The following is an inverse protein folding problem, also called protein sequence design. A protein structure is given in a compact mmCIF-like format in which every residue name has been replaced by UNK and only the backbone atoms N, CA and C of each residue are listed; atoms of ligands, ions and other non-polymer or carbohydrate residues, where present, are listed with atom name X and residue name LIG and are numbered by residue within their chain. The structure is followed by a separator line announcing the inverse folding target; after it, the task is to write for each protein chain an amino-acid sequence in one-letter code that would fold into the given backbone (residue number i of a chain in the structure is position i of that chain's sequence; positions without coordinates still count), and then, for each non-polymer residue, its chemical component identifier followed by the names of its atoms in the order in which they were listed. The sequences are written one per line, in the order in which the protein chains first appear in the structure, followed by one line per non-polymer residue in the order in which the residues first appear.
data_IF_282549237124
#
_entry.id   IF_282549237124
#
_cell.length_a   1.000
_cell.length_b   1.000
_cell.length_c   1.000
_cell.angle_alpha   90.00
_cell.angle_beta   90.00
_cell.angle_gamma   90.00
#
_symmetry.space_group_name_H-M   'P 1'
#
loop_
_entity.id
_entity.type
_entity.pdbx_description
1 polymer ?
#
# COMPACT_ATOMS: atom_id res chain seq x y z
N UNK A 1 14.33 8.61 9.18
CA UNK A 1 13.20 9.22 9.16
C UNK A 1 12.02 8.15 10.11
N UNK A 2 11.38 8.54 11.33
CA UNK A 2 10.66 7.83 11.64
C UNK A 2 9.09 8.01 11.13
N UNK A 3 8.63 7.30 10.81
CA UNK A 3 6.68 7.07 10.00
C UNK A 3 6.36 7.10 11.26
N UNK A 4 5.57 8.06 11.72
CA UNK A 4 4.32 8.11 12.90
C UNK A 4 3.23 7.85 12.03
N UNK A 5 2.47 6.73 12.92
CA UNK A 5 0.98 6.19 12.86
C UNK A 5 0.43 7.31 12.71
N UNK A 6 0.24 8.47 12.48
CA UNK A 6 -0.34 9.71 12.14
C UNK A 6 -0.20 10.10 10.68
N UNK A 7 1.08 10.46 10.79
CA UNK A 7 1.15 10.45 8.68
C UNK A 7 0.74 9.26 8.01
N UNK A 8 1.19 7.69 8.55
CA UNK A 8 0.62 6.61 8.07
C UNK A 8 -0.95 7.42 7.66
N UNK A 9 -1.87 7.20 8.67
CA UNK A 9 -3.15 7.16 8.81
C UNK A 9 -3.25 8.72 7.47
N UNK A 10 -3.03 9.44 8.09
CA UNK A 10 -2.90 11.01 6.66
C UNK A 10 -2.92 10.85 5.45
N UNK A 11 -1.88 10.10 5.13
CA UNK A 11 -1.66 9.33 3.34
C UNK A 11 -2.54 8.18 2.78
N UNK A 12 -2.99 7.67 4.07
CA UNK A 12 -4.28 6.59 3.42
C UNK A 12 -5.66 7.75 3.28
N UNK A 13 -5.79 8.47 4.11
CA UNK A 13 -7.06 9.20 3.85
C UNK A 13 -6.82 9.76 2.75
N UNK A 14 -5.76 10.49 2.14
CA UNK A 14 -5.55 11.50 1.11
C UNK A 14 -5.63 10.77 -0.02
N UNK A 15 -5.24 8.88 0.25
CA UNK A 15 -5.18 8.14 -0.96
C UNK A 15 -6.74 7.66 -1.24
N UNK A 16 -7.41 7.83 -0.52
CA UNK A 16 -9.06 7.47 -0.27
C UNK A 16 -9.69 8.80 -1.02
N UNK A 17 -9.35 9.75 -1.00
CA UNK A 17 -10.07 11.02 -1.70
C UNK A 17 -9.53 11.41 -2.41
N UNK A 18 -8.07 10.96 -3.28
CA UNK A 18 -7.55 10.99 -4.59
C UNK A 18 -8.77 10.16 -5.32
N UNK A 19 -9.20 10.75 -6.17
CA UNK A 19 -9.51 10.33 -8.17
C UNK A 19 -9.01 9.72 -8.98
N UNK A 20 -7.26 9.68 -8.28
CA UNK A 20 -6.92 8.87 -9.29
C UNK A 20 -6.75 7.47 -8.74
N UNK A 21 -7.38 7.43 -7.86
CA UNK A 21 -7.18 5.63 -7.05
C UNK A 21 -8.05 5.01 -7.54
N UNK A 22 -7.92 3.73 -8.30
CA UNK A 22 -8.73 2.51 -8.31
C UNK A 22 -10.06 2.58 -7.53
N UNK A 23 -10.60 1.77 -7.74
CA UNK A 23 -12.08 0.98 -7.08
C UNK A 23 -11.35 0.48 -6.09
N UNK A 24 -10.54 -0.84 -6.59
CA UNK A 24 -9.92 -2.04 -6.06
C UNK A 24 -8.90 -1.27 -5.24
N UNK A 25 -7.73 -0.14 -5.21
CA UNK A 25 -7.07 0.13 -4.25
C UNK A 25 -7.96 0.85 -3.32
N UNK A 26 -8.86 1.52 -3.30
CA UNK A 26 -10.01 2.37 -2.48
C UNK A 26 -10.69 1.67 -1.50
N UNK A 27 -11.03 -0.12 -1.95
CA UNK A 27 -11.27 -0.84 -1.03
C UNK A 27 -10.46 -1.15 -0.22
N UNK A 28 -9.06 -1.78 -0.01
CA UNK A 28 -7.72 -2.07 0.27
C UNK A 28 -7.65 -0.68 1.55
N UNK A 29 -7.59 0.26 1.24
CA UNK A 29 -7.91 1.17 2.00
C UNK A 29 -8.73 1.44 3.03
N UNK A 30 -10.22 1.24 2.32
CA UNK A 30 -11.37 1.39 3.36
C UNK A 30 -10.76 0.74 4.65
N UNK A 31 -10.48 -0.54 3.77
CA UNK A 31 -10.21 -1.69 4.72
C UNK A 31 -9.60 -1.70 5.97
N UNK A 32 -8.87 -0.87 5.94
CA UNK A 32 -7.47 -0.87 6.85
C UNK A 32 -8.09 0.70 7.45
N UNK A 33 -8.83 1.53 7.17
CA UNK A 33 -9.47 2.44 8.15
C UNK A 33 -10.45 1.72 8.87
N UNK A 34 -11.24 0.75 8.27
CA UNK A 34 -12.14 0.10 9.39
C UNK A 34 -11.90 -0.63 10.51
N UNK A 35 -10.59 -1.30 9.64
CA UNK A 35 -9.72 -2.15 11.03
C UNK A 35 -8.94 -1.07 12.02
N UNK A 36 -8.39 -0.55 11.54
CA UNK A 36 -7.97 0.74 12.80
C UNK A 36 -8.93 1.60 13.43
N UNK A 37 -10.20 1.46 12.81
CA UNK A 37 -11.06 2.52 14.11
C UNK A 37 -11.57 1.35 14.81
N UNK A 38 -12.17 0.11 14.20
CA UNK A 38 -12.44 -0.72 14.94
C UNK A 38 -11.44 -1.39 16.07
N UNK A 39 -10.43 -0.64 16.38
CA UNK A 39 -9.55 -1.00 17.49
C UNK A 39 -8.05 -2.31 17.25
N UNK A 40 -8.31 -3.08 15.94
CA UNK A 40 -7.24 -3.67 15.92
C UNK A 40 -6.19 -3.32 15.65
N UNK A 41 -4.57 -3.82 15.88
CA UNK A 41 -3.61 -3.71 15.97
C UNK A 41 -2.95 -2.56 14.90
N UNK A 42 -2.28 -1.62 14.77
CA UNK A 42 -2.12 -0.84 13.88
C UNK A 42 -1.23 -1.46 12.71
N UNK A 43 -0.04 -2.31 13.37
CA UNK A 43 0.60 -3.14 12.45
C UNK A 43 0.51 -3.95 11.99
N UNK A 44 -0.74 -4.79 12.36
CA UNK A 44 -0.79 -5.97 12.00
C UNK A 44 -2.04 -5.38 10.70
N UNK A 45 -2.87 -4.39 11.05
CA UNK A 45 -3.74 -3.71 9.85
C UNK A 45 -3.07 -3.11 8.26
N UNK A 46 -1.56 -2.86 8.79
CA UNK A 46 -0.57 -2.38 7.81
C UNK A 46 0.00 -3.36 6.89
N UNK A 47 0.17 -4.48 7.71
CA UNK A 47 1.14 -5.75 6.91
C UNK A 47 -0.22 -6.48 5.85
N UNK A 48 -1.60 -6.34 6.77
CA UNK A 48 -2.63 -6.80 5.87
C UNK A 48 -2.53 -5.66 4.22
N UNK A 49 -2.84 -4.42 4.83
CA UNK A 49 -2.78 -3.33 3.81
C UNK A 49 -1.49 -3.92 2.77
N UNK A 50 -0.56 -3.89 3.39
CA UNK A 50 0.86 -3.58 2.26
C UNK A 50 0.73 -5.73 1.21
N UNK A 51 0.58 -6.34 1.92
CA UNK A 51 0.36 -7.80 1.39
C UNK A 51 -1.39 -7.71 0.24
N UNK A 52 -2.26 -6.78 0.61
CA UNK A 52 -3.27 -6.59 -0.06
C UNK A 52 -2.64 -5.94 -1.45
N UNK A 53 -1.93 -5.12 -1.07
CA UNK A 53 -1.09 -3.94 -2.09
C UNK A 53 -0.63 -4.82 -3.48
N UNK A 54 0.27 -5.50 -2.71
CA UNK A 54 1.21 -6.61 -3.11
C UNK A 54 0.66 -7.21 -4.45
N UNK A 55 -1.12 -8.42 -3.88
CA UNK A 55 -1.69 -8.96 -4.89
C UNK A 55 -2.31 -8.14 -5.46
N UNK A 56 -2.61 -7.30 -5.20
CA UNK A 56 -3.35 -6.37 -6.43
C UNK A 56 -1.94 -5.78 -7.80
N UNK A 57 -1.03 -5.02 -7.46
CA UNK A 57 0.30 -5.08 -8.08
C UNK A 57 0.18 -6.59 -9.10
N UNK A 58 0.09 -7.67 -8.55
CA UNK A 58 0.38 -8.79 -9.11
C UNK A 58 -0.52 -9.28 -10.28
N UNK A 59 -1.68 -9.48 -9.85
CA UNK A 59 -3.21 -9.39 -10.67
C UNK A 59 -3.24 -8.03 -11.32
N UNK A 60 -2.60 -7.08 -11.22
CA UNK A 60 -2.92 -5.52 -11.94
C UNK A 60 -1.32 -5.83 -13.13
N UNK A 61 -0.42 -6.51 -12.73
CA UNK A 61 0.79 -6.88 -13.84
C UNK A 61 0.35 -7.92 -14.60
N UNK A 62 0.20 -9.14 -14.27
CA UNK A 62 -0.86 -9.84 -15.19
C UNK A 62 -2.12 -9.97 -15.99
N UNK A 63 -2.45 -8.34 -15.52
CA UNK A 63 -3.66 -7.64 -16.29
C UNK A 63 -2.93 -6.65 -17.44
N UNK A 64 -1.76 -6.59 -17.70
CA UNK A 64 -1.12 -5.25 -18.06
C UNK A 64 -1.28 -4.02 -17.70
N UNK A 65 -1.88 -4.04 -16.52
CA UNK A 65 -2.27 -2.74 -15.81
C UNK A 65 -1.50 -2.04 -14.92
N UNK A 66 -1.79 -0.59 -14.68
CA UNK A 66 -0.73 -0.35 -13.67
C UNK A 66 -1.57 0.19 -11.75
N UNK A 67 -0.35 0.10 -11.26
CA UNK A 67 -1.37 0.72 -9.82
C UNK A 67 -1.09 2.44 -10.33
N UNK A 68 -1.69 3.02 -9.30
CA UNK A 68 -1.94 4.35 -9.41
C UNK A 68 -0.50 4.77 -8.74
N UNK A 69 0.19 6.01 -9.36
CA UNK A 69 1.39 6.25 -9.01
C UNK A 69 1.44 6.97 -7.42
N UNK A 70 0.43 7.31 -7.06
CA UNK A 70 0.20 7.76 -5.28
C UNK A 70 -0.11 6.70 -4.55
N UNK A 71 -0.59 5.59 -5.04
CA UNK A 71 -0.67 4.24 -4.32
C UNK A 71 0.47 3.45 -4.22
N UNK A 72 1.28 3.42 -5.11
CA UNK A 72 2.74 3.05 -5.66
C UNK A 72 3.51 3.65 -4.08
N UNK A 73 3.76 4.90 -4.63
CA UNK A 73 4.62 5.79 -3.64
C UNK A 73 4.53 5.32 -2.20
N UNK A 74 3.09 5.48 -2.19
CA UNK A 74 2.83 4.58 -0.33
C UNK A 74 3.19 3.61 -0.06
N UNK A 75 2.87 2.12 -0.99
CA UNK A 75 3.09 0.95 -0.86
C UNK A 75 4.50 1.02 -0.59
N UNK A 76 5.54 1.85 -1.24
CA UNK A 76 7.19 1.65 -0.97
C UNK A 76 7.57 2.23 0.31
N UNK A 77 6.71 3.79 0.51
CA UNK A 77 7.17 4.08 2.13
C UNK A 77 6.50 3.16 2.75
N UNK A 78 5.40 2.13 3.21
CA UNK A 78 5.00 1.11 4.25
C UNK A 78 6.15 0.33 3.93
N UNK A 79 6.63 0.06 3.30
CA UNK A 79 7.06 -1.29 2.63
C UNK A 79 9.07 -1.27 3.01
N UNK A 80 8.99 0.08 3.13
CA UNK A 80 10.51 0.78 3.84
C UNK A 80 10.42 0.39 5.76
N UNK A 81 9.21 0.97 6.23
CA UNK A 81 8.59 1.21 7.55
C UNK A 81 8.48 -0.28 7.91
N UNK A 82 8.43 -1.34 7.42
CA UNK A 82 7.79 -2.99 8.19
C UNK A 82 8.39 -3.81 8.33
N UNK A 83 9.99 -3.26 7.96
CA UNK A 83 11.07 -4.60 7.74
C UNK A 83 10.63 -5.53 6.41
N UNK A 84 9.59 -5.35 5.56
CA UNK A 84 9.34 -6.20 3.78
C UNK A 84 10.26 -5.65 2.77
N UNK A 85 10.90 -4.17 2.90
CA UNK A 85 11.90 -4.15 2.09
C UNK A 85 13.24 -5.13 1.64
N UNK A 86 13.50 -6.10 2.51
CA UNK A 86 14.26 -6.43 2.09
C UNK A 86 14.23 -7.93 1.05
N UNK A 87 12.79 -8.48 1.18
CA UNK A 87 12.50 -9.41 0.31
C UNK A 87 11.54 -9.07 -0.80
N UNK A 88 10.39 -8.41 -0.59
CA UNK A 88 9.53 -7.83 -1.46
C UNK A 88 9.85 -6.86 -2.66
N UNK A 89 10.76 -5.50 -1.90
CA UNK A 89 10.92 -4.95 -2.65
C UNK A 89 12.12 -5.00 -4.01
N UNK A 90 13.20 -6.18 -3.19
CA UNK A 90 14.02 -6.61 -4.48
C UNK A 90 13.65 -7.46 -5.62
N UNK A 91 12.54 -8.61 -5.11
CA UNK A 91 11.92 -9.36 -5.55
C UNK A 91 11.30 -8.80 -7.17
N UNK A 92 10.50 -7.71 -6.83
CA UNK A 92 9.99 -6.71 -8.00
C UNK A 92 10.59 -5.94 -8.57
N UNK A 93 11.85 -5.09 -7.65
CA UNK A 93 12.82 -4.21 -8.31
C UNK A 93 13.77 -4.84 -9.50
N UNK A 94 14.25 -5.92 -8.71
CA UNK A 94 15.18 -6.64 -9.59
C UNK A 94 14.99 -7.13 -10.96
N UNK A 95 13.38 -6.88 -11.37
CA UNK A 95 12.80 -7.56 -12.65
C UNK A 95 12.32 -5.63 -13.60
N UNK A 96 13.50 -5.09 -13.14
CA UNK A 96 13.85 -4.10 -14.54
C UNK A 96 12.56 -3.09 -14.61
N UNK A 97 11.74 -3.23 -14.21
CA UNK A 97 10.50 -2.41 -14.59
C UNK A 97 9.91 -0.94 -13.98
N UNK A 98 10.24 -0.24 -14.04
CA UNK A 98 9.56 1.09 -14.11
C UNK A 98 8.43 1.29 -14.11
N UNK A 99 7.71 1.28 -12.79
CA UNK A 99 6.02 1.69 -12.78
C UNK A 99 6.06 2.75 -12.79
#
# INVERSE_FOLDING_TARGET
MKLNAQDIRSDVYNLILNPKTSNSERALLLAFKNNVESGKDFDKSLMELAEGLRQLGVTNLSKNQHMSSAVDKFYMKISAHGQLGKAIGCGLLISGMRF
#
